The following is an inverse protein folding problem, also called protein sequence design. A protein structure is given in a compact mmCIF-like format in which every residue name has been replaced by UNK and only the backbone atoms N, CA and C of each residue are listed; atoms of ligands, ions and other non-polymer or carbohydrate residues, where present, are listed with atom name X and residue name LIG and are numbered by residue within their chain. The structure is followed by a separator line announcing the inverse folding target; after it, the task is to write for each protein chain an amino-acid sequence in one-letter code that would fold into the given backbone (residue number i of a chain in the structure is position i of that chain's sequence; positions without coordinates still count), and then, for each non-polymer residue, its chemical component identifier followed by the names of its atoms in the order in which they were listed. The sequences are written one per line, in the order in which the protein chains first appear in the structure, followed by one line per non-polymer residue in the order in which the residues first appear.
data_IF_649309057801
#
_entry.id   IF_649309057801
#
_cell.length_a   1.000
_cell.length_b   1.000
_cell.length_c   1.000
_cell.angle_alpha   90.00
_cell.angle_beta   90.00
_cell.angle_gamma   90.00
#
_symmetry.space_group_name_H-M   'P 1'
#
loop_
_entity.id
_entity.type
_entity.pdbx_description
1 polymer ?
#
# COMPACT_ATOMS: atom_id res chain seq x y z
N UNK A 1 -13.73 -18.78 -16.69
CA UNK A 1 -13.30 -17.87 -16.20
C UNK A 1 -12.28 -17.89 -15.23
N UNK A 2 -10.97 -17.71 -14.95
CA UNK A 2 -9.91 -18.23 -14.35
C UNK A 2 -9.64 -17.22 -12.95
N UNK A 3 -9.94 -17.39 -12.04
CA UNK A 3 -9.51 -16.67 -10.34
C UNK A 3 -8.40 -16.35 -10.17
N UNK A 4 -7.69 -15.60 -9.22
CA UNK A 4 -6.88 -14.90 -9.15
C UNK A 4 -5.95 -16.53 -8.06
N UNK A 5 -4.78 -16.78 -8.71
CA UNK A 5 -4.21 -18.07 -8.35
C UNK A 5 -3.19 -17.38 -7.03
N UNK A 6 -2.96 -16.03 -7.06
CA UNK A 6 -2.39 -15.32 -5.93
C UNK A 6 -3.18 -14.18 -5.96
N UNK A 7 -2.64 -13.54 -4.40
CA UNK A 7 -2.82 -12.23 -3.81
C UNK A 7 -1.58 -11.12 -3.25
N UNK A 8 -1.45 -10.29 -3.47
CA UNK A 8 -0.09 -9.21 -2.73
C UNK A 8 -1.11 -8.55 -1.56
N UNK A 9 -1.16 -9.28 -0.43
CA UNK A 9 -2.43 -8.47 0.53
C UNK A 9 -1.28 -8.02 1.31
N UNK A 10 -0.31 -7.22 1.21
CA UNK A 10 0.37 -6.51 1.84
C UNK A 10 1.74 -6.39 1.90
N UNK A 11 2.37 -5.20 2.77
CA UNK A 11 1.65 -3.88 3.09
C UNK A 11 1.53 -2.82 2.32
N UNK A 12 1.31 -1.58 2.59
CA UNK A 12 0.86 -0.41 1.92
C UNK A 12 2.61 0.06 2.58
N UNK A 13 3.01 1.08 1.09
CA UNK A 13 4.40 1.44 1.77
C UNK A 13 5.93 0.26 1.66
N UNK A 14 5.45 -0.50 1.40
CA UNK A 14 6.72 -1.75 1.46
C UNK A 14 7.04 -2.38 0.42
N UNK A 15 6.70 -1.18 -0.59
CA UNK A 15 7.16 -1.74 -2.32
C UNK A 15 6.34 -2.81 -3.00
N UNK A 16 5.01 -2.94 -2.31
CA UNK A 16 4.07 -3.51 -3.19
C UNK A 16 3.64 -2.98 -4.55
N UNK A 17 3.72 -2.10 -5.26
CA UNK A 17 3.90 -0.99 -6.59
C UNK A 17 4.56 -1.38 -7.15
N UNK A 18 6.22 -1.64 -7.10
CA UNK A 18 7.51 -1.96 -7.65
C UNK A 18 7.19 -3.25 -8.02
N UNK A 19 6.55 -4.37 -7.45
CA UNK A 19 6.18 -5.76 -7.02
C UNK A 19 5.41 -6.09 -8.36
N UNK A 20 4.42 -5.18 -8.03
CA UNK A 20 3.03 -5.59 -9.00
C UNK A 20 3.85 -4.64 -10.23
N UNK A 21 4.25 -4.23 -10.37
CA UNK A 21 4.96 -3.78 -11.95
C UNK A 21 5.54 -4.76 -12.59
N UNK A 22 6.51 -5.41 -11.92
CA UNK A 22 7.43 -6.33 -12.36
C UNK A 22 6.63 -7.39 -12.67
N UNK A 23 5.61 -7.74 -12.32
CA UNK A 23 5.13 -8.97 -12.39
C UNK A 23 4.01 -8.93 -13.65
N UNK A 24 3.50 -7.64 -13.71
CA UNK A 24 3.16 -7.33 -15.43
C UNK A 24 3.77 -7.41 -15.96
N UNK A 25 5.42 -7.60 -16.15
CA UNK A 25 6.10 -7.29 -17.47
C UNK A 25 6.58 -9.52 -17.02
N UNK A 26 6.46 -10.12 -16.28
CA UNK A 26 6.10 -11.45 -16.99
C UNK A 26 5.07 -12.16 -17.82
N UNK A 27 5.54 -12.92 -19.04
CA UNK A 27 4.56 -13.57 -20.14
C UNK A 27 3.72 -14.79 -19.49
N UNK A 28 3.95 -14.98 -18.26
CA UNK A 28 3.13 -16.17 -17.65
C UNK A 28 2.14 -16.04 -16.36
N UNK A 29 2.54 -14.25 -16.43
CA UNK A 29 1.75 -13.31 -14.81
C UNK A 29 0.40 -12.55 -15.67
N UNK A 30 -0.20 -12.99 -15.17
CA UNK A 30 -1.66 -12.11 -15.59
C UNK A 30 -2.02 -11.05 -14.45
N UNK A 31 -1.87 -9.96 -14.06
CA UNK A 31 -2.35 -9.00 -12.76
C UNK A 31 -3.80 -8.44 -13.24
N UNK A 32 -4.32 -8.10 -12.29
CA UNK A 32 -5.68 -7.76 -12.35
C UNK A 32 -5.26 -6.20 -12.43
N UNK A 33 -6.07 -5.46 -14.13
CA UNK A 33 -5.56 -4.27 -14.81
C UNK A 33 -5.49 -3.20 -13.36
N UNK A 34 -7.03 -3.15 -12.25
CA UNK A 34 -6.74 -2.44 -11.31
C UNK A 34 -6.16 -2.93 -9.71
N UNK A 35 -4.93 -2.13 -9.38
CA UNK A 35 -4.66 -2.56 -8.49
C UNK A 35 -5.20 -1.95 -7.39
N UNK A 36 -5.21 -2.51 -6.18
CA UNK A 36 -5.69 -2.09 -4.78
C UNK A 36 -7.36 -2.27 -4.49
N UNK A 37 -7.75 -3.42 -5.80
CA UNK A 37 -9.39 -3.63 -5.41
C UNK A 37 -10.10 -3.65 -4.25
N UNK A 38 -9.43 -3.80 -3.32
CA UNK A 38 -9.89 -3.80 -1.58
C UNK A 38 -11.37 -4.52 -1.59
N UNK A 39 -11.68 -5.47 -2.71
CA UNK A 39 -12.77 -6.07 -2.69
C UNK A 39 -12.93 -6.99 -1.21
N UNK A 40 -11.43 -7.85 -1.00
CA UNK A 40 -11.88 -8.64 0.43
C UNK A 40 -11.73 -7.95 1.35
N UNK A 41 -11.64 -6.57 1.72
CA UNK A 41 -11.66 -6.13 3.12
C UNK A 41 -12.74 -4.83 2.99
N UNK A 42 -13.72 -5.62 2.80
CA UNK A 42 -14.91 -4.19 2.82
C UNK A 42 -16.01 -5.37 3.99
N UNK A 43 -16.47 -4.64 4.65
CA UNK A 43 -17.35 -5.11 5.57
C UNK A 43 -19.07 -5.03 4.76
N UNK A 44 -19.24 -5.80 4.64
CA UNK A 44 -20.90 -6.11 3.72
C UNK A 44 -22.42 -6.16 4.58
N UNK A 45 -21.72 -6.31 6.17
CA UNK A 45 -22.62 -6.28 6.38
C UNK A 45 -23.44 -5.15 7.44
N UNK A 46 -22.33 -4.40 7.74
CA UNK A 46 -22.52 -3.00 7.75
C UNK A 46 -22.81 -1.97 6.64
N UNK A 47 -24.48 -1.04 7.46
CA UNK A 47 -25.16 -0.27 6.68
C UNK A 47 -23.99 0.25 5.51
N UNK A 48 -24.90 1.09 4.08
CA UNK A 48 -23.63 1.88 3.72
C UNK A 48 -22.77 3.11 3.79
N UNK A 49 -23.88 3.23 4.79
CA UNK A 49 -23.32 4.78 5.12
C UNK A 49 -22.06 4.72 6.25
N UNK A 50 -22.13 3.72 6.60
CA UNK A 50 -21.29 3.24 8.28
C UNK A 50 -19.90 3.40 6.69
N UNK A 51 -19.88 2.78 5.79
CA UNK A 51 -18.72 2.44 4.93
C UNK A 51 -18.76 3.88 4.10
N UNK A 52 -19.60 4.72 3.97
CA UNK A 52 -19.30 6.13 3.85
C UNK A 52 -18.12 6.74 3.84
N UNK A 53 -17.19 6.52 5.06
CA UNK A 53 -16.12 7.26 5.65
C UNK A 53 -14.71 7.29 4.58
N UNK A 54 -14.80 6.43 3.50
CA UNK A 54 -14.12 6.11 2.38
C UNK A 54 -14.71 7.10 0.76
N UNK A 55 -14.47 8.25 1.15
CA UNK A 55 -14.06 9.09 0.17
C UNK A 55 -12.90 7.77 -1.05
N UNK A 56 -13.45 7.51 -2.16
CA UNK A 56 -12.15 7.08 -2.68
C UNK A 56 -10.95 7.59 -2.84
N UNK A 57 -9.72 7.14 -2.35
CA UNK A 57 -8.58 7.79 -2.57
C UNK A 57 -8.11 8.20 -3.97
N UNK A 58 -9.01 6.75 -5.01
CA UNK A 58 -9.13 6.44 -6.33
C UNK A 58 -9.35 7.38 -7.47
N UNK A 59 -9.98 8.53 -6.89
CA UNK A 59 -10.52 9.63 -7.22
C UNK A 59 -12.03 8.69 -8.25
N UNK A 60 -12.90 9.75 -9.13
CA UNK A 60 -14.22 9.06 -9.40
C UNK A 60 -14.55 7.06 -10.33
N UNK A 61 -13.13 6.51 -10.02
CA UNK A 61 -13.57 4.98 -10.08
C UNK A 61 -14.20 4.13 -9.61
N UNK A 62 -14.96 3.14 -10.21
CA UNK A 62 -16.30 2.45 -9.39
C UNK A 62 -15.75 2.17 -8.71
N UNK A 63 -16.70 1.59 -7.23
CA UNK A 63 -15.86 0.71 -6.34
C UNK A 63 -15.68 -0.95 -7.18
N UNK A 64 -14.92 -1.76 -6.99
CA UNK A 64 -15.57 -3.18 -7.20
C UNK A 64 -16.03 -3.59 -5.44
N UNK A 65 -17.27 -3.88 -5.73
CA UNK A 65 -18.22 -4.20 -4.44
C UNK A 65 -19.16 -5.74 -4.83
N UNK A 66 -18.74 -6.00 -5.96
CA UNK A 66 -19.40 -7.61 -6.12
C UNK A 66 -19.10 -8.25 -6.98
N UNK A 67 -19.17 -9.50 -6.47
CA UNK A 67 -18.01 -10.86 -7.12
C UNK A 67 -17.97 -10.56 -8.54
N UNK A 68 -19.12 -10.30 -9.16
CA UNK A 68 -19.17 -10.47 -10.72
C UNK A 68 -18.09 -9.28 -11.38
N UNK A 69 -18.04 -7.71 -10.00
CA UNK A 69 -17.23 -6.60 -10.84
C UNK A 69 -15.46 -7.21 -10.74
N UNK A 70 -15.75 -7.98 -9.77
CA UNK A 70 -14.49 -8.32 -9.08
C UNK A 70 -13.82 -9.59 -10.35
N UNK A 71 -14.83 -10.68 -10.71
CA UNK A 71 -14.39 -11.23 -11.76
C UNK A 71 -14.21 -11.09 -12.80
N UNK A 72 -14.77 -9.66 -13.29
CA UNK A 72 -14.88 -8.99 -14.53
C UNK A 72 -13.22 -8.70 -14.77
N UNK A 73 -12.62 -8.51 -13.97
CA UNK A 73 -11.30 -7.86 -13.90
C UNK A 73 -9.98 -8.81 -14.43
N UNK A 74 -10.80 -10.36 -14.83
CA UNK A 74 -10.24 -11.41 -14.93
C UNK A 74 -10.26 -11.88 -16.04
N UNK A 75 -11.25 -11.19 -17.17
CA UNK A 75 -11.84 -11.95 -18.14
C UNK A 75 -10.65 -11.69 -18.99
N UNK A 76 -9.64 -10.91 -19.21
CA UNK A 76 -8.88 -11.22 -20.53
C UNK A 76 -7.69 -11.91 -20.27
N UNK A 77 -7.15 -13.07 -19.20
CA UNK A 77 -7.01 -13.45 -19.01
C UNK A 77 -7.06 -14.91 -20.33
N UNK A 78 -5.82 -14.96 -20.49
CA UNK A 78 -5.77 -16.21 -21.70
C UNK A 78 -4.62 -17.43 -21.16
N UNK A 79 -3.50 -17.75 -21.79
CA UNK A 79 -3.03 -19.09 -20.88
C UNK A 79 -2.08 -18.63 -20.04
N UNK A 80 -2.33 -17.01 -19.15
CA UNK A 80 -1.07 -16.94 -17.67
C UNK A 80 -1.18 -18.15 -16.99
N UNK A 81 -0.20 -18.60 -16.44
CA UNK A 81 -0.26 -19.62 -15.57
C UNK A 81 -0.47 -18.87 -14.24
N UNK A 82 0.03 -17.71 -13.56
CA UNK A 82 -0.46 -17.11 -12.58
C UNK A 82 -1.07 -15.80 -13.06
N UNK A 83 -2.67 -16.02 -11.86
CA UNK A 83 -3.38 -14.87 -12.07
C UNK A 83 -3.26 -14.28 -10.76
N UNK A 84 -2.88 -13.09 -10.69
CA UNK A 84 -2.29 -11.97 -9.53
C UNK A 84 -3.54 -10.70 -9.06
N UNK A 85 -3.92 -10.62 -8.05
CA UNK A 85 -4.64 -9.24 -7.89
C UNK A 85 -3.53 -8.71 -6.01
N UNK A 86 -3.63 -7.29 -6.26
CA UNK A 86 -2.84 -6.88 -5.24
C UNK A 86 -3.60 -5.63 -4.52
N UNK A 87 -3.20 -5.98 -3.12
CA UNK A 87 -4.22 -4.92 -2.61
C UNK A 87 -4.02 -5.10 -0.73
N UNK A 88 -2.98 -4.39 -0.50
CA UNK A 88 -2.00 -3.75 0.74
C UNK A 88 -2.66 -4.20 1.80
N UNK A 89 -3.93 -3.57 2.07
CA UNK A 89 -5.23 -3.74 2.78
C UNK A 89 -5.48 -4.75 3.46
N UNK A 90 -5.33 -5.89 2.96
CA UNK A 90 -5.86 -7.07 2.86
C UNK A 90 -5.07 -7.58 4.23
N UNK A 91 -4.07 -7.24 4.47
CA UNK A 91 -3.44 -7.69 5.42
C UNK A 91 -3.17 -6.88 6.86
N UNK A 92 -4.06 -5.57 6.73
CA UNK A 92 -3.94 -4.64 7.95
C UNK A 92 -5.25 -5.10 8.47
N UNK A 93 -6.56 -5.80 7.46
CA UNK A 93 -7.58 -6.66 7.92
C UNK A 93 -8.01 -7.28 7.59
N UNK A 94 -6.95 -8.05 8.42
CA UNK A 94 -6.77 -9.63 8.38
C UNK A 94 -8.30 -10.04 8.35
N UNK A 95 -8.60 -9.94 9.76
CA UNK A 95 -10.02 -10.88 10.20
C UNK A 95 -10.72 -11.19 9.13
N UNK A 96 -11.06 -10.07 8.44
CA UNK A 96 -12.13 -9.69 7.43
C UNK A 96 -11.40 -10.37 6.19
N UNK A 97 -10.41 -9.90 5.61
CA UNK A 97 -9.95 -10.08 4.61
C UNK A 97 -10.18 -11.49 4.66
N UNK A 98 -9.02 -12.49 5.59
CA UNK A 98 -8.74 -13.91 5.36
C UNK A 98 -10.31 -14.53 5.30
N UNK A 99 -11.03 -14.41 6.03
CA UNK A 99 -12.60 -14.91 5.94
C UNK A 99 -13.38 -15.09 4.41
N UNK A 100 -13.12 -13.71 3.99
CA UNK A 100 -13.76 -13.25 2.84
C UNK A 100 -12.68 -14.09 1.56
N UNK A 101 -11.29 -14.02 1.95
CA UNK A 101 -10.34 -14.84 0.96
C UNK A 101 -10.74 -16.17 0.80
N UNK A 102 -10.80 -17.29 1.88
CA UNK A 102 -11.19 -18.40 2.31
C UNK A 102 -12.41 -18.80 1.70
N UNK A 103 -13.22 -18.11 1.73
CA UNK A 103 -14.90 -18.29 1.01
C UNK A 103 -14.71 -18.23 -0.64
N UNK A 104 -14.13 -17.30 -0.90
CA UNK A 104 -13.57 -16.85 -2.77
C UNK A 104 -12.41 -17.83 -3.60
N UNK A 105 -11.76 -18.06 -2.61
CA UNK A 105 -10.45 -18.14 -3.54
C UNK A 105 -9.61 -18.69 -2.05
N UNK A 106 -10.14 -20.44 -1.88
CA UNK A 106 -9.35 -21.20 -0.35
C UNK A 106 -8.19 -21.65 -0.69
N UNK A 107 -7.73 -22.20 -1.92
CA UNK A 107 -6.34 -22.10 -2.27
C UNK A 107 -5.60 -21.37 -3.00
N UNK A 108 -5.61 -20.20 -3.24
CA UNK A 108 -5.21 -18.86 -3.44
C UNK A 108 -3.86 -18.51 -2.53
N UNK A 109 -2.79 -18.66 -3.10
CA UNK A 109 -1.19 -18.23 -2.75
C UNK A 109 -1.41 -16.41 -2.13
N UNK A 110 -0.11 -16.13 -1.36
CA UNK A 110 -0.45 -15.11 -0.77
C UNK A 110 1.07 -14.70 -0.19
N UNK A 111 1.55 -13.30 -0.74
CA UNK A 111 2.45 -12.60 -0.65
C UNK A 111 2.63 -11.36 0.44
N UNK A 112 3.10 -11.34 0.99
CA UNK A 112 3.40 -10.02 2.15
C UNK A 112 5.25 -9.83 1.84
N UNK A 113 5.30 -8.13 1.66
CA UNK A 113 6.56 -7.56 1.57
C UNK A 113 6.11 -6.49 2.81
N UNK A 114 6.81 -6.96 4.02
CA UNK A 114 6.86 -6.39 4.89
C UNK A 114 8.19 -5.49 5.15
N UNK A 115 7.91 -4.21 5.82
CA UNK A 115 8.94 -3.66 5.99
C UNK A 115 9.52 -2.79 7.58
N UNK A 116 10.62 -2.52 7.69
CA UNK A 116 10.88 -1.49 8.92
C UNK A 116 9.36 -0.68 9.69
N UNK A 117 8.50 -0.98 10.06
CA UNK A 117 7.47 -0.39 10.58
C UNK A 117 7.71 1.02 11.13
N UNK A 118 8.44 1.78 11.43
CA UNK A 118 8.96 2.72 11.28
C UNK A 118 8.94 3.51 10.49
N UNK A 119 9.80 3.48 9.41
CA UNK A 119 10.47 3.71 8.41
C UNK A 119 9.21 3.57 7.12
N UNK A 120 8.12 2.31 7.47
CA UNK A 120 6.89 2.18 6.46
C UNK A 120 5.92 3.63 7.44
N UNK A 121 5.81 3.66 8.09
CA UNK A 121 5.03 4.63 9.13
C UNK A 121 5.28 6.20 8.92
N UNK A 122 6.45 6.30 8.69
CA UNK A 122 7.56 7.61 8.10
C UNK A 122 6.93 8.14 6.69
N UNK A 123 6.95 6.88 5.69
CA UNK A 123 6.52 6.29 4.07
C UNK A 123 5.48 7.11 3.98
N UNK A 124 4.04 6.63 4.71
CA UNK A 124 2.69 6.71 4.99
C UNK A 124 2.61 8.25 5.24
N UNK A 125 2.72 8.46 6.62
CA UNK A 125 3.20 10.23 6.53
C UNK A 125 3.86 11.13 5.58
N UNK A 126 4.43 10.84 4.82
CA UNK A 126 5.30 11.59 4.05
C UNK A 126 3.88 11.85 2.76
N UNK A 127 3.32 10.51 2.47
CA UNK A 127 2.46 10.30 1.29
C UNK A 127 1.13 11.28 2.09
N UNK A 128 0.72 11.39 3.33
CA UNK A 128 -0.27 11.65 3.74
C UNK A 128 0.03 13.21 3.52
N UNK A 129 0.94 13.78 4.19
CA UNK A 129 1.11 15.38 3.58
C UNK A 129 1.40 15.68 2.45
N UNK A 130 1.82 15.12 1.38
CA UNK A 130 1.92 14.90 0.02
C UNK A 130 0.48 15.10 -0.92
N UNK A 131 -0.37 13.92 -0.20
CA UNK A 131 -1.73 13.94 -1.24
C UNK A 131 -2.92 15.07 -0.28
N UNK A 132 -2.43 15.54 0.74
CA UNK A 132 -3.07 16.48 1.65
C UNK A 132 -4.81 15.91 2.58
N UNK A 133 -3.75 14.34 3.12
CA UNK A 133 -4.96 13.62 3.78
C UNK A 133 -4.69 14.04 5.07
N UNK A 134 -6.15 14.38 5.48
CA UNK A 134 -6.13 15.13 6.77
C UNK A 134 -5.68 16.41 6.93
N UNK A 135 -5.40 17.16 5.56
CA UNK A 135 -4.79 18.57 5.77
C UNK A 135 -5.37 19.65 6.65
N UNK A 136 -4.65 20.02 7.42
CA UNK A 136 -4.68 21.37 8.51
C UNK A 136 -4.88 20.33 9.95
N UNK A 137 -4.73 19.04 9.75
CA UNK A 137 -5.39 18.28 11.31
C UNK A 137 -4.35 17.13 11.04
N UNK A 138 -3.42 16.76 10.45
CA UNK A 138 -2.64 15.91 10.46
C UNK A 138 -1.48 15.94 11.50
N UNK A 139 -1.23 15.04 12.26
CA UNK A 139 -0.54 14.65 13.79
C UNK A 139 0.26 14.64 13.60
N UNK A 140 1.53 14.64 13.94
CA UNK A 140 2.91 14.02 13.84
C UNK A 140 2.48 12.85 14.19
N UNK A 141 3.57 11.67 13.66
CA UNK A 141 4.05 10.52 14.01
C UNK A 141 3.81 10.07 15.78
N UNK A 142 5.33 10.79 16.32
CA UNK A 142 5.51 11.18 17.71
C UNK A 142 3.89 11.41 18.88
N UNK A 143 2.67 12.50 18.02
CA UNK A 143 1.51 12.45 18.72
C UNK A 143 0.78 11.35 18.66
N UNK A 144 0.84 10.60 17.06
CA UNK A 144 0.26 9.15 16.47
C UNK A 144 0.68 8.65 17.67
N UNK A 145 1.53 8.04 17.91
CA UNK A 145 2.05 7.17 18.83
C UNK A 145 1.80 7.20 20.08
N UNK A 146 1.81 8.62 20.72
CA UNK A 146 1.69 8.56 22.00
C UNK A 146 0.22 8.33 22.52
N UNK A 147 -0.30 9.04 21.77
CA UNK A 147 -1.84 9.24 22.06
C UNK A 147 -3.04 8.94 21.25
N UNK A 148 -2.65 8.40 19.94
CA UNK A 148 -3.34 7.89 19.24
C UNK A 148 -3.22 5.86 18.43
N UNK A 149 -2.21 5.54 19.30
CA UNK A 149 -1.94 4.36 18.68
C UNK A 149 -2.69 2.98 18.29
N UNK A 150 -3.99 3.43 19.19
CA UNK A 150 -5.33 2.11 18.69
C UNK A 150 -6.08 2.50 17.63
N UNK A 151 -5.78 3.64 17.34
CA UNK A 151 -6.62 4.78 16.19
C UNK A 151 -6.33 4.97 15.31
N UNK A 152 -4.91 5.15 15.27
CA UNK A 152 -4.10 5.64 13.84
C UNK A 152 -3.73 4.93 13.35
N UNK A 153 -4.62 4.55 11.99
CA UNK A 153 -4.51 3.78 10.46
C UNK A 153 -2.49 3.51 9.97
N UNK A 154 -2.30 4.68 10.48
CA UNK A 154 -0.51 4.80 9.93
C UNK A 154 -0.29 4.10 11.03
N UNK A 155 -0.10 4.17 12.62
CA UNK A 155 0.31 3.27 13.17
C UNK A 155 0.31 1.99 13.15
N UNK A 156 -1.32 1.46 12.98
CA UNK A 156 -1.65 0.22 13.35
C UNK A 156 -0.96 -0.85 11.99
N UNK A 157 -0.72 0.33 10.92
CA UNK A 157 0.08 -1.10 9.74
C UNK A 157 1.10 -1.42 10.07
N UNK A 158 1.78 -0.51 10.94
CA UNK A 158 3.17 -1.29 11.18
C UNK A 158 3.37 -2.37 12.31
N UNK A 159 1.97 -2.79 12.81
CA UNK A 159 1.39 -3.97 13.75
C UNK A 159 1.49 -5.36 12.75
N UNK A 160 2.40 -6.39 12.63
CA UNK A 160 2.45 -6.94 11.55
C UNK A 160 2.22 -8.55 12.44
N UNK A 161 3.01 -8.63 13.35
CA UNK A 161 2.68 -10.22 14.20
C UNK A 161 1.54 -10.44 13.82
N UNK A 162 0.40 -10.01 14.41
CA UNK A 162 -0.81 -10.65 14.70
C UNK A 162 -1.34 -10.74 13.52
N UNK A 163 -1.97 -9.80 12.63
CA UNK A 163 -2.38 -10.24 11.06
C UNK A 163 -1.35 -11.37 10.26
N UNK A 164 0.21 -11.41 10.96
CA UNK A 164 0.92 -13.00 9.93
C UNK A 164 0.08 -14.15 10.78
N UNK A 165 0.41 -14.06 12.10
CA UNK A 165 0.05 -15.30 12.60
C UNK A 165 -1.01 -15.60 12.26
N UNK A 166 -2.28 -14.85 12.27
CA UNK A 166 -3.56 -15.09 12.12
C UNK A 166 -3.93 -15.75 10.35
N UNK A 167 -2.90 -15.13 9.47
CA UNK A 167 -3.10 -15.99 8.00
C UNK A 167 -2.56 -17.38 8.62
N UNK A 168 -1.35 -17.49 8.76
CA UNK A 168 -0.56 -18.71 8.92
C UNK A 168 -1.37 -19.48 9.51
N UNK A 169 -2.18 -18.94 10.66
CA UNK A 169 -3.39 -20.21 11.51
C UNK A 169 -4.73 -20.41 10.67
N UNK A 170 -4.98 -19.51 9.25
CA UNK A 170 -5.77 -19.57 8.57
C UNK A 170 -5.84 -20.72 7.51
N UNK A 171 -4.60 -20.52 6.92
CA UNK A 171 -4.10 -20.78 5.29
C UNK A 171 -3.37 -22.17 5.35
N UNK A 172 -2.32 -22.32 6.80
CA UNK A 172 -1.21 -22.37 6.30
C UNK A 172 0.33 -21.95 6.00
N UNK A 173 1.18 -22.04 6.86
CA UNK A 173 2.54 -21.32 6.35
C UNK A 173 2.98 -21.76 4.83
N UNK A 174 2.82 -22.90 3.85
CA UNK A 174 3.16 -22.66 2.90
C UNK A 174 2.03 -21.72 2.02
N UNK A 175 0.52 -21.40 1.77
CA UNK A 175 0.04 -20.47 1.43
C UNK A 175 0.25 -18.78 1.31
N UNK A 176 1.29 -18.81 2.43
CA UNK A 176 1.92 -17.36 2.46
C UNK A 176 3.01 -17.29 2.66
N UNK A 177 3.24 -16.49 1.36
CA UNK A 177 5.05 -15.89 1.62
C UNK A 177 5.59 -14.40 2.27
N UNK A 178 6.40 -14.47 2.97
CA UNK A 178 6.74 -13.23 3.63
C UNK A 178 8.08 -12.70 3.04
N UNK A 179 8.19 -11.63 2.30
CA UNK A 179 9.55 -11.30 1.87
C UNK A 179 9.68 -9.68 2.88
N UNK A 180 11.14 -9.19 2.81
CA UNK A 180 11.08 -8.14 3.74
C UNK A 180 11.74 -6.60 2.37
N UNK A 181 11.03 -5.84 2.42
CA UNK A 181 11.60 -4.61 1.62
C UNK A 181 13.34 -4.33 1.59
N UNK A 182 14.20 -4.70 2.34
CA UNK A 182 14.98 -4.81 2.44
C UNK A 182 15.34 -5.38 1.56
N UNK A 183 15.10 -6.58 1.64
CA UNK A 183 15.86 -7.61 0.15
C UNK A 183 15.44 -6.89 -0.80
N UNK A 184 13.93 -6.50 -1.03
CA UNK A 184 14.06 -5.72 -2.58
C UNK A 184 15.14 -4.85 -2.61
N UNK A 185 15.09 -3.89 -1.85
CA UNK A 185 16.53 -2.84 -1.97
C UNK A 185 18.19 -3.20 -2.51
N UNK A 186 18.17 -4.71 -1.77
CA UNK A 186 19.51 -5.28 -1.49
C UNK A 186 19.48 -5.84 -2.96
N UNK A 187 18.81 -7.01 -3.39
CA UNK A 187 18.66 -7.77 -4.57
C UNK A 187 17.41 -7.66 -5.23
N UNK A 188 16.62 -7.16 -5.96
CA UNK A 188 15.27 -7.16 -6.19
C UNK A 188 14.96 -8.00 -7.55
N UNK A 189 16.38 -8.06 -8.18
CA UNK A 189 16.24 -9.55 -8.98
C UNK A 189 16.26 -10.72 -8.43
N UNK A 190 16.72 -11.00 -7.50
CA UNK A 190 16.87 -12.81 -6.78
C UNK A 190 15.28 -12.52 -5.87
N UNK A 191 15.02 -11.85 -5.50
CA UNK A 191 13.36 -11.94 -5.06
C UNK A 191 12.62 -11.79 -5.90
N UNK A 192 12.24 -11.67 -7.19
CA UNK A 192 11.71 -11.47 -7.90
C UNK A 192 11.57 -13.34 -8.21
N UNK A 193 12.78 -13.77 -8.27
CA UNK A 193 13.22 -15.11 -8.73
C UNK A 193 12.30 -16.31 -7.83
N UNK A 194 12.24 -15.54 -6.83
CA UNK A 194 11.63 -16.42 -5.25
C UNK A 194 10.11 -16.29 -5.48
N UNK A 195 9.79 -14.81 -5.80
CA UNK A 195 8.57 -14.73 -5.99
C UNK A 195 8.01 -15.73 -7.44
N UNK A 196 8.23 -15.24 -8.52
CA UNK A 196 7.84 -16.74 -9.23
C UNK A 196 7.92 -17.98 -9.71
N UNK A 197 9.40 -18.52 -8.62
CA UNK A 197 9.13 -19.79 -7.57
C UNK A 197 7.73 -20.14 -7.43
N UNK A 198 7.80 -19.09 -6.34
CA UNK A 198 6.64 -19.51 -5.29
C UNK A 198 4.87 -19.34 -5.90
N UNK A 199 4.53 -18.41 -7.09
CA UNK A 199 3.67 -18.57 -7.67
C UNK A 199 3.54 -19.70 -8.92
N UNK A 200 4.97 -20.34 -8.99
CA UNK A 200 4.56 -21.43 -9.99
C UNK A 200 5.06 -20.88 -11.54
N UNK A 201 6.07 -19.86 -12.28
CA UNK A 201 6.15 -19.58 -13.56
C UNK A 201 7.84 -19.47 -13.37
N UNK A 202 8.06 -19.63 -14.54
CA UNK A 202 9.97 -19.28 -14.96
C UNK A 202 10.33 -18.28 -14.46
N UNK A 203 11.20 -19.27 -13.25
CA UNK A 203 12.01 -17.97 -12.16
C UNK A 203 13.18 -17.89 -13.18
N UNK A 204 13.36 -17.83 -14.38
CA UNK A 204 14.61 -17.28 -15.22
C UNK A 204 14.16 -16.02 -15.85
N UNK A 205 12.82 -15.56 -15.85
CA UNK A 205 12.56 -14.22 -16.57
C UNK A 205 13.03 -13.20 -15.96
N UNK A 206 13.59 -12.18 -16.43
CA UNK A 206 14.64 -11.11 -15.56
C UNK A 206 13.64 -9.67 -15.77
N UNK A 207 13.02 -9.15 -14.89
CA UNK A 207 12.29 -7.74 -15.29
C UNK A 207 13.18 -6.86 -15.24
N UNK A 208 12.71 -5.45 -15.48
CA UNK A 208 13.25 -3.95 -15.64
C UNK A 208 13.07 -3.63 -14.13
N UNK A 209 14.33 -4.70 -13.00
CA UNK A 209 13.79 -3.60 -12.20
C UNK A 209 14.73 -2.02 -11.51
N UNK A 210 15.63 -1.89 -12.85
CA UNK A 210 15.80 -0.43 -12.77
C UNK A 210 14.96 0.70 -12.48
N UNK A 211 13.98 0.56 -12.46
CA UNK A 211 12.71 1.28 -12.38
C UNK A 211 11.76 1.27 -11.15
N UNK A 212 12.52 1.68 -10.00
CA UNK A 212 12.07 1.33 -9.23
C UNK A 212 10.58 2.37 -9.09
N UNK A 213 9.13 1.70 -8.97
CA UNK A 213 8.23 2.80 -8.95
C UNK A 213 8.20 3.78 -7.71
N UNK A 214 8.38 4.91 -7.82
CA UNK A 214 8.63 5.94 -6.59
C UNK A 214 9.96 6.13 -5.71
N UNK A 215 10.45 7.60 -5.46
CA UNK A 215 10.83 8.33 -4.66
C UNK A 215 9.55 8.48 -3.41
N UNK A 216 9.85 9.10 -2.41
CA UNK A 216 9.17 9.58 -1.80
C UNK A 216 9.43 11.19 -2.00
N UNK A 217 8.30 11.81 -2.32
CA UNK A 217 8.38 13.19 -2.63
C UNK A 217 7.34 13.83 -1.28
N UNK A 218 7.80 15.31 -1.02
CA UNK A 218 7.18 15.82 0.28
C UNK A 218 6.73 17.45 -0.38
N UNK A 219 5.54 18.23 0.17
CA UNK A 219 5.82 19.25 -0.25
C UNK A 219 6.71 20.19 0.36
N UNK A 220 7.06 21.44 -0.37
CA UNK A 220 7.98 22.72 -0.12
C UNK A 220 7.56 23.59 0.96
N UNK A 221 6.28 23.66 0.18
CA UNK A 221 5.12 24.46 0.91
C UNK A 221 4.17 23.81 1.51
N UNK A 222 3.61 23.30 2.71
CA UNK A 222 2.85 22.66 2.82
C UNK A 222 0.97 23.66 3.05
N UNK A 223 1.16 24.69 3.12
CA UNK A 223 -0.07 25.38 3.00
C UNK A 223 -0.43 25.54 1.64
N UNK A 224 0.36 25.80 0.43
CA UNK A 224 -0.09 25.57 -1.04
C UNK A 224 -0.74 24.20 -1.33
N UNK A 225 0.14 23.21 -1.07
CA UNK A 225 0.19 21.68 -0.91
C UNK A 225 -1.80 21.75 -0.86
N UNK A 226 -2.55 21.87 0.58
CA UNK A 226 -3.04 21.70 1.19
C UNK A 226 -4.19 22.70 0.36
N UNK A 227 -3.96 23.94 -0.26
CA UNK A 227 -4.89 24.75 -1.06
C UNK A 227 -5.27 24.15 -2.46
N UNK A 228 -3.53 23.56 -2.83
CA UNK A 228 -4.19 22.74 -4.72
C UNK A 228 -4.45 21.52 -4.09
N UNK A 229 -4.65 20.90 -3.31
CA UNK A 229 -4.53 19.28 -2.81
C UNK A 229 -6.36 19.32 -2.51
N UNK A 230 -6.66 19.68 -1.72
CA UNK A 230 -7.96 19.43 -1.04
C UNK A 230 -9.04 20.62 -1.88
N UNK A 231 -10.46 19.86 -1.89
CA UNK A 231 -11.61 20.90 -1.80
C UNK A 231 -11.54 21.84 -1.12
N UNK A 232 -11.48 23.09 -1.12
CA UNK A 232 -11.24 24.19 -0.31
C UNK A 232 -12.17 25.83 -1.07
N UNK A 233 -12.77 26.36 -0.61
CA UNK A 233 -13.63 27.69 -1.10
C UNK A 233 -12.45 28.37 -2.01
N UNK A 234 -11.22 28.54 -1.83
CA UNK A 234 -10.47 29.58 -2.38
C UNK A 234 -10.17 29.12 -3.73
N UNK A 235 -10.02 27.35 -3.57
CA UNK A 235 -9.64 26.69 -4.89
C UNK A 235 -10.74 26.70 -6.03
N UNK A 236 -12.23 26.77 -5.11
CA UNK A 236 -13.27 26.85 -5.79
C UNK A 236 -13.02 28.05 -6.75
N UNK A 237 -13.00 29.21 -5.95
CA UNK A 237 -13.10 30.41 -6.72
C UNK A 237 -12.16 30.21 -7.37
N UNK A 238 -11.37 30.50 -7.78
CA UNK A 238 -10.12 29.98 -8.62
C UNK A 238 -10.27 29.30 -9.92
N UNK A 239 -10.93 28.25 -9.21
CA UNK A 239 -10.95 26.98 -10.07
C UNK A 239 -12.43 28.20 -10.98
N UNK A 240 -13.42 28.45 -10.68
CA UNK A 240 -14.22 28.90 -11.46
C UNK A 240 -13.98 30.45 -12.15
N UNK A 241 -13.01 31.32 -11.53
CA UNK A 241 -12.28 32.21 -12.55
C UNK A 241 -11.71 31.65 -13.46
N UNK A 242 -11.06 30.66 -13.54
CA UNK A 242 -9.89 30.13 -15.02
C UNK A 242 -10.76 29.54 -15.86
N UNK A 243 -11.85 28.75 -15.37
CA UNK A 243 -12.62 28.15 -16.33
C UNK A 243 -13.36 28.63 -17.67
N UNK A 244 -13.21 30.10 -16.88
CA UNK A 244 -14.19 31.10 -18.24
C UNK A 244 -13.22 31.35 -19.58
N UNK A 245 -11.91 30.84 -18.73
CA UNK A 245 -10.21 31.31 -20.14
C UNK A 245 -9.98 29.99 -20.57
N UNK A 246 -9.95 28.86 -19.49
CA UNK A 246 -9.19 27.71 -19.58
C UNK A 246 -10.15 26.43 -19.92
N UNK A 247 -9.58 25.37 -20.79
CA UNK A 247 -10.21 24.17 -20.75
C UNK A 247 -9.81 23.13 -19.55
N UNK A 248 -10.79 22.17 -19.22
CA UNK A 248 -10.45 21.91 -18.17
C UNK A 248 -9.04 21.05 -17.94
N UNK A 249 -8.45 20.82 -19.51
CA UNK A 249 -7.40 20.06 -19.60
C UNK A 249 -5.95 20.75 -18.95
N UNK A 250 -6.34 22.12 -19.64
CA UNK A 250 -5.22 22.72 -19.26
C UNK A 250 -5.20 23.54 -17.57
N UNK A 251 -6.10 23.63 -17.27
CA UNK A 251 -6.25 23.82 -15.87
C UNK A 251 -5.77 22.44 -15.02
N UNK A 252 -6.12 20.97 -15.55
CA UNK A 252 -5.28 19.98 -14.80
C UNK A 252 -4.24 20.11 -14.74
N UNK A 253 -3.67 20.39 -16.32
CA UNK A 253 -2.05 20.41 -16.59
C UNK A 253 -1.34 21.82 -15.20
N UNK A 254 -1.91 22.58 -15.47
CA UNK A 254 -1.55 24.11 -14.52
C UNK A 254 -1.58 23.51 -13.07
N UNK A 255 -2.31 22.83 -12.36
CA UNK A 255 -2.45 22.40 -11.32
C UNK A 255 -0.95 21.32 -10.96
N UNK A 256 -1.31 20.41 -11.91
CA UNK A 256 -0.06 19.14 -11.57
C UNK A 256 1.38 19.99 -11.91
N UNK A 257 1.67 20.94 -13.05
CA UNK A 257 2.74 22.16 -12.38
C UNK A 257 3.44 22.51 -11.56
N UNK A 258 1.88 23.60 -10.85
CA UNK A 258 2.30 24.03 -9.29
C UNK A 258 2.15 22.44 -8.55
N UNK A 259 2.03 21.60 -8.18
CA UNK A 259 2.14 20.38 -7.43
C UNK A 259 4.07 19.66 -7.39
N UNK A 260 3.84 20.02 -8.95
CA UNK A 260 5.69 19.18 -8.89
C UNK A 260 6.53 20.37 -8.83
N UNK A 261 6.15 21.52 -9.23
CA UNK A 261 7.24 22.70 -8.52
C UNK A 261 7.50 22.65 -7.17
N UNK A 262 5.98 22.46 -6.27
CA UNK A 262 6.03 22.34 -5.02
C UNK A 262 6.59 20.83 -3.73
N UNK A 263 6.97 20.06 -4.95
CA UNK A 263 7.18 18.48 -4.59
C UNK A 263 8.97 18.76 -4.43
N UNK A 264 9.32 18.49 -3.50
CA UNK A 264 10.82 18.33 -2.97
C UNK A 264 10.80 16.36 -2.42
N UNK A 265 12.23 15.78 -2.00
CA UNK A 265 12.86 14.86 -1.41
C UNK A 265 12.28 15.15 0.12
N UNK A 266 12.42 14.18 0.68
CA UNK A 266 12.25 13.25 1.96
C UNK A 266 12.92 14.29 2.99
N UNK A 267 14.19 14.45 2.78
CA UNK A 267 15.10 15.49 3.26
C UNK A 267 14.47 17.02 4.03
N UNK A 268 13.13 17.13 3.45
CA UNK A 268 12.48 18.29 4.06
C UNK A 268 11.76 18.33 5.17
N UNK A 269 11.68 16.86 5.67
CA UNK A 269 10.28 16.85 6.78
C UNK A 269 11.36 15.17 7.35
N UNK A 270 12.62 15.30 7.83
CA UNK A 270 13.45 14.20 8.37
C UNK A 270 12.84 13.60 9.73
N UNK A 271 12.74 12.40 10.17
CA UNK A 271 12.29 11.71 11.27
C UNK A 271 13.44 12.07 12.08
N UNK A 272 13.11 13.02 12.95
CA UNK A 272 14.01 12.92 14.27
C UNK A 272 14.21 12.16 15.22
N UNK A 273 15.64 11.68 15.57
CA UNK A 273 16.34 10.62 16.11
C UNK A 273 14.87 10.07 17.47
N UNK A 274 14.51 11.15 18.59
CA UNK A 274 13.86 11.19 19.27
C UNK A 274 12.52 10.37 18.74
N UNK A 275 12.07 10.53 17.92
CA UNK A 275 10.57 10.47 17.00
C UNK A 275 10.66 8.72 16.99
N UNK A 276 11.92 8.68 15.95
CA UNK A 276 12.03 7.14 15.45
C UNK A 276 12.61 5.97 16.60
N UNK A 277 12.75 6.74 17.80
CA UNK A 277 13.36 5.68 18.89
C UNK A 277 12.06 5.58 19.65
N UNK A 278 11.06 6.63 19.88
CA UNK A 278 9.79 6.00 20.22
C UNK A 278 8.53 5.46 19.65
N UNK A 279 9.15 5.28 18.01
CA UNK A 279 8.67 4.47 17.10
C UNK A 279 9.05 3.25 17.10
N UNK A 280 10.41 2.96 17.63
CA UNK A 280 11.00 1.76 17.53
C UNK A 280 10.70 1.26 19.00
N UNK A 281 10.46 1.94 19.98
CA UNK A 281 10.53 1.25 21.57
C UNK A 281 8.88 0.76 20.80
N UNK A 282 7.97 1.56 20.89
CA UNK A 282 6.43 1.14 20.57
C UNK A 282 6.49 -0.44 19.83
N UNK A 283 6.74 -0.10 18.47
CA UNK A 283 7.25 -1.76 17.54
C UNK A 283 7.53 -2.74 18.35
N UNK A 284 8.87 -2.84 19.16
CA UNK A 284 9.81 -3.58 19.55
C UNK A 284 9.45 -5.12 19.68
N UNK A 285 7.97 -4.48 20.80
CA UNK A 285 7.49 -6.60 21.14
C UNK A 285 7.13 -7.30 19.82
N UNK A 286 5.72 -6.48 19.40
CA UNK A 286 5.65 -6.58 18.33
C UNK A 286 6.46 -7.46 16.84
N UNK A 287 8.00 -6.80 16.78
CA UNK A 287 9.01 -6.79 15.60
C UNK A 287 9.98 -8.17 16.58
N UNK A 288 9.79 -8.39 17.75
CA UNK A 288 10.12 -9.55 18.18
C UNK A 288 9.52 -11.09 17.97
N UNK A 289 7.76 -10.54 18.05
CA UNK A 289 7.43 -11.59 18.36
C UNK A 289 7.05 -12.01 16.63
N UNK A 290 6.94 -11.12 15.59
CA UNK A 290 7.11 -11.35 14.14
C UNK A 290 8.95 -12.29 13.71
N UNK A 291 9.74 -12.11 14.16
CA UNK A 291 11.33 -12.68 14.39
C UNK A 291 11.18 -13.85 14.51
N UNK A 292 10.50 -13.95 15.48
CA UNK A 292 10.30 -15.61 15.89
C UNK A 292 9.49 -16.29 14.93
N UNK A 293 7.97 -15.92 15.04
CA UNK A 293 7.43 -16.33 14.09
C UNK A 293 7.78 -16.62 12.59
N UNK A 294 8.21 -15.39 11.81
CA UNK A 294 8.53 -15.97 10.32
C UNK A 294 10.00 -16.32 10.04
N UNK A 295 10.77 -16.70 11.61
CA UNK A 295 12.45 -17.37 11.86
C UNK A 295 13.11 -16.72 10.88
N UNK A 296 13.26 -14.94 10.42
CA UNK A 296 14.02 -14.20 9.98
C UNK A 296 14.55 -13.13 11.16
N UNK A 297 16.08 -13.20 10.61
CA UNK A 297 16.33 -11.40 11.59
C UNK A 297 15.82 -10.48 11.23
N UNK A 298 15.13 -10.08 12.42
CA UNK A 298 15.13 -8.66 12.24
C UNK A 298 15.49 -7.58 12.91
N UNK A 299 16.91 -7.71 13.83
CA UNK A 299 17.49 -7.38 14.48
C UNK A 299 17.88 -5.56 13.82
N UNK A 300 18.12 -5.45 12.43
CA UNK A 300 18.20 -4.19 12.28
C UNK A 300 17.21 -3.19 12.12
N UNK A 301 15.60 -3.82 12.14
CA UNK A 301 14.86 -3.26 12.74
C UNK A 301 14.80 -2.10 14.06
N UNK A 302 15.23 -2.71 14.76
CA UNK A 302 15.57 -2.41 16.46
C UNK A 302 17.05 -1.57 16.50
N UNK A 303 17.67 -0.99 15.47
CA UNK A 303 18.54 0.01 15.22
C UNK A 303 18.24 1.61 14.94
N UNK A 304 18.20 2.56 15.90
CA UNK A 304 18.33 3.64 16.03
C UNK A 304 19.58 4.73 15.21
N UNK A 305 19.49 4.74 14.43
CA UNK A 305 20.58 5.74 13.45
C UNK A 305 19.77 6.96 13.35
#
# INVERSE_FOLDING_TARGET
MKLPTFLIIGVQKAGTTSIYGYLTEHPQVYMSPRKETNFFCVDREKKPEENRERKPWMGNKTRIDTWEKYCELFIDVKDEIAVGEASPNYLVRYQISSEMIKNYLPDVKMIAILRNPVDRAYSDYLMHLRDGINAGKLRSLSEQVKFHSETSSTIKKGLYYTPIKHYFDTFGQEKLKIFLYDDLTKDSVKMMQEIYRFIGVDDTFNPDTSKRKQSAAVPKNQTLNNLLQTRNPIRTAISSTLKLAMSLEMRQKLRSGLVNLNSGGKELQPLSSEERQLLTDFYREDILKLQDLIQRDLSSWLIIE
#
